data_IF_908954479309
#
_entry.id   IF_908954479309
#
_cell.length_a   1.000
_cell.length_b   1.000
_cell.length_c   1.000
_cell.angle_alpha   90.00
_cell.angle_beta   90.00
_cell.angle_gamma   90.00
#
_symmetry.space_group_name_H-M   'P 1'
#
loop_
_entity.id
_entity.type
_entity.pdbx_description
1 polymer ?
#
# COMPACT_ATOMS: atom_id res chain seq x y z
N UNK A 1 20.34 -72.47 0.41
CA UNK A 1 19.97 -70.95 2.11
C UNK A 1 18.65 -70.52 1.80
N UNK A 2 18.00 -70.76 3.16
CA UNK A 2 16.69 -70.59 3.27
C UNK A 2 16.77 -68.28 4.26
N UNK A 3 15.98 -67.53 3.50
CA UNK A 3 16.32 -66.22 4.62
C UNK A 3 15.14 -66.49 5.95
N UNK A 4 16.13 -66.32 6.53
CA UNK A 4 15.76 -65.82 8.26
C UNK A 4 14.60 -64.96 8.40
N UNK A 5 13.75 -64.89 8.73
CA UNK A 5 12.73 -64.77 9.44
C UNK A 5 12.50 -62.86 9.21
N UNK A 6 11.21 -62.29 8.98
CA UNK A 6 11.41 -60.96 9.28
C UNK A 6 10.30 -60.91 10.73
N UNK A 7 10.07 -61.86 11.71
CA UNK A 7 9.41 -62.26 12.71
C UNK A 7 9.51 -61.44 13.96
N UNK A 8 11.31 -61.52 14.12
CA UNK A 8 12.32 -61.41 15.37
C UNK A 8 12.23 -59.67 15.27
N UNK A 9 12.51 -58.76 14.27
CA UNK A 9 12.71 -57.34 14.14
C UNK A 9 11.37 -56.61 14.79
N UNK A 10 9.65 -57.34 14.08
CA UNK A 10 9.05 -56.45 14.97
C UNK A 10 8.69 -56.86 16.07
N UNK A 11 8.84 -57.88 16.64
CA UNK A 11 8.56 -58.19 18.07
C UNK A 11 9.21 -57.43 18.86
N UNK A 12 10.82 -57.11 18.46
CA UNK A 12 11.61 -55.89 19.54
C UNK A 12 10.99 -54.75 19.05
N UNK A 13 10.25 -53.90 18.02
CA UNK A 13 9.54 -52.99 18.14
C UNK A 13 8.52 -52.81 18.60
N UNK A 14 7.39 -53.67 18.75
CA UNK A 14 6.43 -53.58 19.72
C UNK A 14 6.81 -53.62 21.08
N UNK A 15 8.06 -54.47 21.59
CA UNK A 15 8.36 -54.27 23.36
C UNK A 15 8.83 -52.76 23.85
N UNK A 16 9.57 -51.98 22.81
CA UNK A 16 9.74 -50.54 22.84
C UNK A 16 8.67 -49.79 22.54
N UNK A 17 7.57 -49.60 22.51
CA UNK A 17 6.51 -48.86 22.56
C UNK A 17 5.32 -49.45 23.58
N UNK A 18 6.07 -50.56 23.93
CA UNK A 18 4.88 -50.54 25.08
C UNK A 18 5.39 -50.15 26.60
N UNK A 19 6.52 -49.97 26.31
CA UNK A 19 7.72 -48.72 27.95
C UNK A 19 7.23 -47.19 28.10
N UNK A 20 6.81 -46.95 27.26
CA UNK A 20 6.42 -45.80 27.01
C UNK A 20 5.24 -45.35 27.24
N UNK A 21 4.25 -46.08 27.63
CA UNK A 21 2.68 -45.50 28.25
C UNK A 21 2.33 -45.77 29.75
N UNK A 22 3.72 -45.77 30.86
CA UNK A 22 3.25 -45.80 32.11
C UNK A 22 4.10 -44.43 32.58
N UNK A 23 3.40 -42.87 31.70
CA UNK A 23 3.59 -41.92 32.60
C UNK A 23 2.26 -41.47 32.97
N UNK A 24 2.03 -41.17 34.35
CA UNK A 24 0.63 -41.04 35.58
C UNK A 24 -0.15 -39.68 34.45
N UNK A 25 -1.49 -40.36 34.34
CA UNK A 25 -2.90 -39.52 34.27
C UNK A 25 -2.56 -39.13 35.70
N UNK A 26 -2.33 -37.36 35.59
CA UNK A 26 -2.69 -36.88 36.62
C UNK A 26 -3.11 -36.09 35.94
N UNK A 27 -4.88 -36.10 35.25
CA UNK A 27 -5.61 -34.77 35.05
C UNK A 27 -5.21 -33.91 36.59
N UNK A 28 -4.47 -32.87 36.46
CA UNK A 28 -4.34 -31.33 36.97
C UNK A 28 -5.37 -30.88 36.19
N UNK A 29 -6.84 -30.57 36.36
CA UNK A 29 -6.95 -29.63 35.98
C UNK A 29 -6.94 -27.89 36.00
N UNK A 30 -5.38 -27.84 35.96
CA UNK A 30 -5.28 -26.25 36.34
C UNK A 30 -5.15 -26.27 34.44
N UNK A 31 -6.50 -25.59 34.44
CA UNK A 31 -6.53 -24.68 33.55
C UNK A 31 -5.17 -23.49 33.63
N UNK A 32 -4.19 -23.68 32.69
CA UNK A 32 -3.34 -22.60 32.70
C UNK A 32 -4.02 -21.24 32.16
N UNK A 33 -4.54 -20.34 32.54
CA UNK A 33 -5.31 -18.99 32.59
C UNK A 33 -4.77 -18.74 31.02
N UNK A 34 -5.25 -18.82 30.25
CA UNK A 34 -5.20 -18.24 28.67
C UNK A 34 -4.70 -16.54 28.87
N UNK A 35 -3.76 -16.32 29.53
CA UNK A 35 -3.13 -15.03 29.54
C UNK A 35 -2.63 -14.91 28.01
N UNK A 36 -3.41 -13.91 27.99
CA UNK A 36 -3.51 -13.09 26.43
C UNK A 36 -1.84 -11.91 26.49
N UNK A 37 -1.08 -12.59 27.04
CA UNK A 37 -0.08 -11.93 27.59
C UNK A 37 1.05 -11.69 26.41
N UNK A 38 1.35 -10.36 25.88
CA UNK A 38 2.57 -10.51 24.72
C UNK A 38 3.05 -9.41 25.14
N UNK A 39 4.69 -9.71 25.10
CA UNK A 39 5.60 -8.69 24.86
C UNK A 39 5.93 -7.63 23.43
N UNK A 40 5.38 -6.79 23.84
CA UNK A 40 5.76 -5.67 22.15
C UNK A 40 5.99 -4.50 22.84
N UNK A 41 7.29 -4.09 21.59
CA UNK A 41 8.06 -2.85 21.93
C UNK A 41 8.96 -2.54 20.73
N UNK A 42 8.70 -1.14 21.01
CA UNK A 42 9.89 -0.53 19.97
C UNK A 42 10.97 0.66 20.26
N UNK A 43 11.43 1.31 19.89
CA UNK A 43 12.53 2.24 20.42
C UNK A 43 12.47 3.61 19.34
N UNK A 44 13.07 4.63 19.32
CA UNK A 44 13.03 5.50 18.65
C UNK A 44 14.63 6.23 18.98
N UNK A 45 15.56 6.46 18.52
CA UNK A 45 15.66 6.73 16.62
C UNK A 45 16.28 5.28 16.16
N UNK A 46 14.97 4.87 15.19
CA UNK A 46 15.35 3.63 14.29
C UNK A 46 16.96 3.12 13.95
N UNK A 47 17.48 4.14 13.16
CA UNK A 47 18.92 4.07 12.50
C UNK A 47 19.61 5.13 13.34
N UNK A 48 21.37 4.87 12.78
CA UNK A 48 22.37 5.92 13.26
C UNK A 48 22.09 6.63 14.65
N UNK A 49 22.64 5.46 15.21
CA UNK A 49 22.55 5.25 16.79
C UNK A 49 23.76 4.97 17.21
N UNK A 50 24.65 6.55 17.94
CA UNK A 50 25.89 6.74 18.01
C UNK A 50 26.46 6.12 19.18
N UNK A 51 27.16 5.17 19.84
CA UNK A 51 27.74 4.71 20.67
C UNK A 51 27.96 6.27 21.67
N UNK A 52 27.40 6.53 23.14
CA UNK A 52 28.03 7.71 23.82
C UNK A 52 27.28 9.09 23.56
N UNK A 53 26.31 8.90 22.41
CA UNK A 53 25.97 10.28 21.84
C UNK A 53 24.31 9.95 21.92
N UNK A 54 23.70 8.96 21.15
CA UNK A 54 22.45 8.84 21.22
C UNK A 54 21.52 8.16 21.80
N UNK A 55 20.60 8.88 22.62
CA UNK A 55 19.63 8.29 23.75
C UNK A 55 18.75 7.97 22.88
N UNK A 56 18.26 6.40 23.12
CA UNK A 56 17.42 5.59 22.73
C UNK A 56 15.90 5.32 23.71
N UNK A 57 14.65 5.74 22.87
CA UNK A 57 13.90 6.10 23.84
C UNK A 57 13.29 4.64 23.17
N UNK A 58 13.06 4.03 24.38
CA UNK A 58 12.29 2.71 24.48
C UNK A 58 11.00 2.39 24.90
N UNK A 59 10.05 1.98 24.37
CA UNK A 59 8.06 1.78 24.68
C UNK A 59 8.10 0.59 24.00
N UNK A 60 7.34 -0.22 25.30
CA UNK A 60 6.97 -1.22 25.47
C UNK A 60 5.15 -1.35 25.59
N UNK A 61 4.73 0.08 25.41
CA UNK A 61 3.16 0.37 25.85
C UNK A 61 2.25 -0.09 25.23
N UNK A 62 3.02 -1.15 23.65
CA UNK A 62 2.07 -1.35 22.81
C UNK A 62 1.61 -3.32 23.09
N UNK A 63 2.14 -3.61 24.34
CA UNK A 63 2.39 -5.00 24.88
C UNK A 63 1.09 -5.39 25.79
N UNK A 64 0.22 -6.57 25.76
CA UNK A 64 -1.09 -7.04 26.25
C UNK A 64 -0.74 -7.72 27.28
N UNK A 65 -2.17 -7.51 27.78
CA UNK A 65 -3.26 -6.48 27.78
C UNK A 65 -2.60 -4.84 28.15
N UNK A 66 -3.34 -4.68 27.18
CA UNK A 66 -2.63 -2.54 27.43
C UNK A 66 -3.56 -1.70 28.24
N UNK A 67 -3.90 -2.33 29.53
CA UNK A 67 -4.50 -2.41 30.58
C UNK A 67 -4.14 -1.17 32.10
N UNK A 68 -2.41 -1.02 31.99
CA UNK A 68 -1.91 -0.50 32.47
C UNK A 68 -1.56 -1.65 34.13
N UNK A 69 -2.07 -3.15 33.47
CA UNK A 69 -1.59 -3.93 34.74
C UNK A 69 -0.25 -4.45 34.54
N UNK A 70 0.47 -4.54 33.46
CA UNK A 70 1.94 -4.83 33.15
C UNK A 70 2.94 -3.76 34.29
N UNK A 71 3.78 -5.20 34.45
CA UNK A 71 4.66 -4.86 35.00
C UNK A 71 6.42 -5.09 33.77
N UNK A 72 6.82 -4.44 33.03
CA UNK A 72 8.13 -3.83 32.23
C UNK A 72 9.27 -4.28 33.34
N UNK A 73 10.26 -4.98 32.21
CA UNK A 73 11.26 -5.38 32.45
C UNK A 73 12.05 -5.17 31.47
N UNK A 74 12.94 -4.59 31.12
CA UNK A 74 14.21 -4.45 30.27
C UNK A 74 15.86 -4.85 30.87
N UNK A 75 16.52 -5.40 29.62
CA UNK A 75 17.49 -6.28 29.42
C UNK A 75 18.39 -5.60 27.97
N UNK A 76 19.09 -4.68 28.20
CA UNK A 76 19.73 -3.84 26.69
C UNK A 76 20.81 -4.48 26.22
N UNK A 77 21.12 -5.59 26.98
CA UNK A 77 21.99 -6.24 25.88
C UNK A 77 22.10 -7.89 25.69
N UNK A 78 21.05 -8.86 26.19
CA UNK A 78 21.22 -9.70 26.41
C UNK A 78 21.87 -10.75 27.77
N UNK A 79 22.22 -9.62 28.42
CA UNK A 79 23.10 -10.64 29.36
C UNK A 79 22.38 -11.28 30.49
N UNK A 80 21.32 -11.11 30.38
CA UNK A 80 19.95 -11.73 31.45
C UNK A 80 19.55 -10.55 32.76
N UNK A 81 20.84 -9.72 32.92
CA UNK A 81 20.24 -9.03 34.11
C UNK A 81 19.75 -7.52 33.65
N UNK A 82 18.92 -7.20 34.61
CA UNK A 82 17.72 -5.97 34.10
C UNK A 82 18.29 -4.55 34.16
N UNK A 83 18.35 -4.23 33.13
CA UNK A 83 19.16 -2.65 33.31
C UNK A 83 17.96 -1.72 33.49
N UNK A 84 16.78 -1.89 33.19
CA UNK A 84 15.88 -1.00 33.80
C UNK A 84 14.48 -1.44 33.50
N UNK A 85 13.43 -0.89 33.96
CA UNK A 85 11.73 -1.04 34.45
C UNK A 85 10.73 0.15 34.15
N UNK A 86 9.84 -0.32 33.58
CA UNK A 86 8.65 0.91 33.23
C UNK A 86 8.40 0.58 31.77
N UNK A 87 7.16 1.16 31.47
CA UNK A 87 6.79 1.21 30.01
C UNK A 87 7.54 1.77 29.06
N UNK A 88 7.86 2.81 29.16
CA UNK A 88 8.98 3.89 28.55
C UNK A 88 10.41 4.15 29.37
N UNK A 89 11.36 3.63 28.48
CA UNK A 89 12.88 3.76 29.07
C UNK A 89 13.65 4.70 28.13
N UNK A 90 15.29 5.12 28.79
CA UNK A 90 15.98 5.65 27.93
C UNK A 90 17.31 4.91 28.19
N UNK A 91 17.90 4.70 27.30
CA UNK A 91 19.21 4.44 27.31
C UNK A 91 20.11 4.89 26.30
N UNK A 92 21.48 4.93 26.87
CA UNK A 92 22.72 5.51 25.73
C UNK A 92 23.82 4.25 26.15
N UNK A 93 23.79 3.73 24.35
CA UNK A 93 24.85 2.68 24.53
C UNK A 93 26.47 2.92 24.81
N UNK A 94 27.24 2.68 25.64
CA UNK A 94 28.34 2.86 25.75
C UNK A 94 29.36 2.66 24.89
N UNK A 95 29.37 1.52 24.18
CA UNK A 95 30.17 1.11 23.03
C UNK A 95 29.50 0.44 21.64
N UNK A 96 30.02 1.15 20.76
CA UNK A 96 29.41 0.38 19.14
C UNK A 96 29.58 -1.39 19.81
N UNK A 97 28.38 -1.47 18.04
CA UNK A 97 28.16 -3.22 18.14
C UNK A 97 26.50 -3.57 18.12
N UNK A 98 26.20 -5.35 17.71
CA UNK A 98 24.89 -5.30 18.09
C UNK A 98 24.73 -5.94 19.25
N UNK A 99 23.45 -5.52 19.42
CA UNK A 99 22.91 -6.02 21.31
C UNK A 99 21.27 -6.44 21.02
N UNK A 100 21.31 -7.61 21.30
CA UNK A 100 19.75 -8.50 22.11
C UNK A 100 19.39 -7.56 22.98
N UNK A 101 18.06 -6.60 22.66
CA UNK A 101 17.33 -5.79 23.37
C UNK A 101 16.27 -6.82 23.67
N UNK A 102 15.77 -7.39 24.91
CA UNK A 102 15.25 -8.04 25.54
C UNK A 102 13.94 -7.29 26.41
N UNK A 103 12.90 -7.14 26.00
CA UNK A 103 11.83 -6.83 26.75
C UNK A 103 11.08 -7.91 27.97
N UNK A 104 10.70 -8.02 29.01
CA UNK A 104 9.96 -9.19 29.53
C UNK A 104 8.69 -8.32 30.36
N UNK A 105 7.67 -8.68 29.93
CA UNK A 105 6.44 -8.23 30.76
C UNK A 105 5.93 -9.18 31.80
N UNK A 106 5.08 -8.98 32.39
CA UNK A 106 4.52 -9.69 33.58
C UNK A 106 2.94 -9.15 34.09
N UNK A 107 2.08 -9.75 34.17
CA UNK A 107 0.88 -9.22 35.14
C UNK A 107 0.76 -10.19 36.72
N UNK A 108 1.92 -10.63 37.32
CA UNK A 108 2.31 -11.11 38.74
C UNK A 108 1.84 -12.24 38.61
N UNK A 109 1.31 -13.23 37.32
CA UNK A 109 1.22 -14.54 37.37
C UNK A 109 1.63 -14.68 36.07
N UNK A 110 2.12 -14.93 35.03
CA UNK A 110 2.45 -15.11 34.14
C UNK A 110 3.65 -14.17 33.67
N UNK A 111 4.71 -14.56 32.33
CA UNK A 111 5.76 -13.48 31.90
C UNK A 111 5.78 -14.07 30.30
N UNK A 112 6.17 -12.94 29.84
CA UNK A 112 5.99 -13.02 28.06
C UNK A 112 7.39 -12.34 27.68
N UNK A 113 8.09 -12.89 27.32
CA UNK A 113 9.63 -11.91 26.73
C UNK A 113 9.59 -11.78 25.38
N UNK A 114 9.82 -10.39 24.61
CA UNK A 114 10.48 -10.45 23.07
C UNK A 114 11.43 -9.61 23.33
N UNK A 115 12.46 -10.47 22.10
CA UNK A 115 13.98 -9.78 21.67
C UNK A 115 13.93 -9.58 20.35
N UNK A 116 14.48 -8.51 20.38
CA UNK A 116 14.83 -7.33 18.93
C UNK A 116 16.24 -6.79 18.69
N UNK A 117 16.67 -6.92 18.03
CA UNK A 117 18.30 -6.72 17.68
C UNK A 117 18.70 -5.37 17.52
N UNK A 118 19.54 -4.55 18.03
CA UNK A 118 19.71 -2.98 18.22
C UNK A 118 21.07 -3.08 17.40
N UNK A 119 21.65 -2.17 16.38
CA UNK A 119 22.42 -1.83 15.97
C UNK A 119 23.32 -0.55 16.45
N UNK A 120 24.54 -0.16 17.29
CA UNK A 120 25.19 0.87 17.92
C UNK A 120 26.14 1.57 17.08
N UNK A 121 26.69 2.18 16.19
CA UNK A 121 27.74 2.44 15.53
C UNK A 121 28.61 3.55 16.22
N UNK A 122 29.52 3.55 15.85
CA UNK A 122 30.67 4.50 16.32
C UNK A 122 30.74 6.15 16.47
N UNK A 123 30.75 6.99 17.24
CA UNK A 123 30.69 7.96 17.39
C UNK A 123 30.74 8.96 16.08
N UNK A 124 32.12 8.37 16.02
CA UNK A 124 32.55 9.37 14.41
C UNK A 124 32.05 9.07 12.98
N UNK A 125 31.25 7.53 13.33
CA UNK A 125 30.92 7.15 12.15
C UNK A 125 30.36 7.84 10.71
N UNK A 126 30.91 7.40 9.48
CA UNK A 126 30.26 8.47 8.42
C UNK A 126 29.04 7.37 7.99
N UNK A 127 27.85 8.02 8.10
CA UNK A 127 26.88 7.96 7.36
C UNK A 127 26.58 7.62 5.93
N UNK A 128 25.58 6.58 5.89
CA UNK A 128 25.44 6.82 3.97
C UNK A 128 23.97 7.73 4.27
N UNK A 129 23.59 7.84 2.85
CA UNK A 129 22.55 8.54 2.67
C UNK A 129 21.44 8.24 1.74
N UNK A 130 20.42 7.63 2.25
CA UNK A 130 19.12 6.94 1.30
C UNK A 130 19.23 7.59 -0.06
N UNK A 131 18.47 7.18 -1.03
CA UNK A 131 18.14 8.32 -1.99
C UNK A 131 17.03 6.76 -3.13
N UNK A 132 15.93 7.44 -2.86
CA UNK A 132 14.78 6.36 -3.49
C UNK A 132 14.63 6.84 -4.92
N UNK A 133 15.79 7.12 -5.56
CA UNK A 133 15.44 7.90 -6.65
C UNK A 133 14.48 8.99 -7.46
N UNK A 134 14.24 8.84 -8.80
CA UNK A 134 13.14 9.24 -9.05
C UNK A 134 12.35 8.12 -9.93
N UNK A 135 10.94 7.91 -10.04
CA UNK A 135 10.25 7.13 -10.54
C UNK A 135 9.99 8.23 -11.64
N UNK A 136 9.62 7.22 -12.93
CA UNK A 136 9.52 8.23 -14.32
C UNK A 136 8.40 8.13 -14.93
N UNK A 137 7.21 8.49 -14.07
CA UNK A 137 6.11 8.16 -14.76
C UNK A 137 5.61 9.23 -15.74
N UNK A 138 4.83 9.18 -16.59
CA UNK A 138 4.15 10.68 -17.58
C UNK A 138 3.11 10.87 -16.21
N UNK A 139 3.03 11.89 -16.25
CA UNK A 139 2.49 13.33 -14.94
C UNK A 139 0.52 13.44 -15.60
N UNK A 140 0.58 13.57 -16.25
CA UNK A 140 -0.49 13.69 -17.46
C UNK A 140 -0.84 13.05 -18.55
N UNK A 141 -0.13 12.02 -19.13
CA UNK A 141 -0.57 11.42 -20.04
C UNK A 141 -0.18 11.63 -21.26
N UNK A 142 0.99 12.65 -21.38
CA UNK A 142 1.28 13.37 -22.89
C UNK A 142 2.78 12.94 -23.47
N UNK A 143 3.37 12.16 -22.69
CA UNK A 143 4.70 11.52 -22.72
C UNK A 143 6.03 12.47 -21.84
N UNK A 144 5.26 13.28 -21.09
CA UNK A 144 6.61 14.05 -20.18
C UNK A 144 6.28 13.09 -19.25
N UNK A 145 7.38 13.32 -17.83
CA UNK A 145 7.72 12.82 -16.76
C UNK A 145 7.49 13.44 -15.84
N UNK A 146 6.51 12.32 -14.99
CA UNK A 146 5.95 12.99 -13.67
C UNK A 146 7.23 13.75 -12.86
N UNK A 147 6.37 15.06 -12.11
CA UNK A 147 7.64 16.03 -11.56
C UNK A 147 7.49 15.13 -9.89
N UNK A 148 8.52 14.73 -9.33
CA UNK A 148 8.56 14.37 -7.84
C UNK A 148 8.64 16.13 -7.07
N UNK A 149 8.67 16.14 -6.01
CA UNK A 149 7.61 16.84 -5.00
C UNK A 149 8.31 16.27 -3.65
N UNK A 150 8.13 17.54 -2.77
CA UNK A 150 7.54 17.19 -1.22
C UNK A 150 6.69 17.34 -0.81
N UNK A 151 5.79 16.38 0.26
CA UNK A 151 4.73 16.39 0.57
C UNK A 151 5.07 16.22 2.46
N UNK A 152 4.55 17.14 3.05
CA UNK A 152 4.91 17.09 4.63
C UNK A 152 6.75 16.86 4.83
N UNK A 153 7.21 17.25 3.98
CA UNK A 153 8.74 16.83 4.42
C UNK A 153 9.36 15.68 4.01
N UNK A 154 8.60 14.94 3.13
CA UNK A 154 8.90 13.47 2.41
C UNK A 154 8.65 13.82 0.85
N UNK A 155 9.58 13.42 0.11
CA UNK A 155 9.44 13.19 -1.61
C UNK A 155 7.93 12.69 -1.82
N UNK A 156 7.55 12.91 -2.98
CA UNK A 156 6.02 12.05 -3.72
C UNK A 156 6.39 12.22 -5.27
N UNK A 157 5.93 10.74 -5.43
CA UNK A 157 6.37 10.44 -6.94
C UNK A 157 4.62 9.98 -7.05
N UNK A 158 4.19 11.00 -8.49
CA UNK A 158 2.82 11.04 -9.12
C UNK A 158 3.41 10.01 -10.49
N UNK A 159 2.19 9.27 -10.65
CA UNK A 159 2.24 8.23 -11.65
C UNK A 159 0.73 7.74 -11.85
N UNK A 160 0.59 7.73 -13.37
CA UNK A 160 -0.42 7.55 -14.14
C UNK A 160 -0.41 6.38 -15.20
N UNK A 161 -1.66 5.81 -14.63
CA UNK A 161 -2.11 4.48 -15.47
C UNK A 161 -2.06 5.52 -16.80
N UNK A 162 -1.62 5.74 -17.87
CA UNK A 162 -1.97 6.15 -19.21
C UNK A 162 -2.75 5.25 -20.31
N UNK A 163 -4.25 5.09 -20.32
CA UNK A 163 -4.86 4.50 -21.65
C UNK A 163 -5.40 5.37 -22.67
N UNK A 164 -4.61 6.20 -23.39
CA UNK A 164 -4.61 6.86 -24.37
C UNK A 164 -5.51 6.01 -25.62
N UNK A 165 -6.73 6.75 -26.61
CA UNK A 165 -7.10 5.77 -27.88
C UNK A 165 -7.57 4.14 -27.37
N UNK A 166 -8.18 4.13 -26.26
CA UNK A 166 -8.70 2.82 -25.90
C UNK A 166 -10.09 2.33 -27.11
N UNK A 167 -9.56 0.85 -27.46
CA UNK A 167 -10.70 0.02 -28.19
C UNK A 167 -12.01 0.75 -27.45
N UNK A 168 -13.33 0.86 -27.87
CA UNK A 168 -14.39 1.08 -28.08
C UNK A 168 -15.37 -0.45 -27.30
N UNK A 169 -14.48 -1.42 -27.92
CA UNK A 169 -14.93 -2.69 -26.91
C UNK A 169 -14.23 -3.10 -25.35
N UNK A 170 -13.28 -2.11 -25.16
CA UNK A 170 -12.64 -2.15 -23.95
C UNK A 170 -13.03 -1.29 -23.17
N UNK A 171 -13.83 -0.89 -22.00
CA UNK A 171 -14.73 -0.27 -21.41
C UNK A 171 -14.18 -0.53 -20.04
N UNK A 172 -13.06 -0.93 -20.09
CA UNK A 172 -12.58 -1.64 -18.38
C UNK A 172 -11.26 -1.06 -18.14
N UNK A 173 -11.17 -0.03 -16.69
CA UNK A 173 -10.27 0.79 -16.55
C UNK A 173 -9.06 -0.13 -16.05
N UNK A 174 -8.34 0.17 -16.03
CA UNK A 174 -7.07 -0.73 -15.69
C UNK A 174 -6.53 -0.34 -14.08
N UNK A 175 -6.50 -1.00 -13.24
CA UNK A 175 -6.63 -0.92 -11.76
C UNK A 175 -4.88 -1.00 -11.31
N UNK A 176 -4.24 -1.26 -12.14
CA UNK A 176 -2.53 -2.03 -11.84
C UNK A 176 -1.80 -1.31 -12.50
N UNK A 177 -0.46 -0.98 -12.49
CA UNK A 177 1.04 -0.72 -13.06
C UNK A 177 2.21 -1.60 -12.40
N UNK A 178 3.06 -1.47 -13.61
CA UNK A 178 4.67 -1.91 -13.21
C UNK A 178 5.37 -0.25 -13.00
N UNK A 179 6.06 -0.29 -11.51
CA UNK A 179 6.92 0.65 -11.60
C UNK A 179 8.77 0.02 -11.30
N UNK A 180 9.47 0.71 -11.57
CA UNK A 180 11.25 0.24 -11.04
C UNK A 180 11.21 1.38 -9.89
N UNK A 181 11.79 0.30 -8.58
CA UNK A 181 12.20 1.75 -7.59
C UNK A 181 13.78 1.83 -7.82
N UNK A 182 14.52 2.75 -7.74
CA UNK A 182 15.85 2.84 -8.53
C UNK A 182 16.43 3.62 -6.49
N UNK A 183 17.15 2.73 -5.95
CA UNK A 183 18.03 2.89 -4.83
C UNK A 183 19.10 3.05 -5.40
N UNK A 184 19.68 3.08 -6.09
CA UNK A 184 21.34 3.05 -6.72
C UNK A 184 21.70 4.26 -6.66
N UNK A 185 21.72 5.89 -6.28
CA UNK A 185 21.81 6.63 -6.28
C UNK A 185 22.11 7.23 -4.79
N UNK A 186 21.73 5.88 -3.95
CA UNK A 186 22.34 6.13 -2.78
C UNK A 186 23.57 6.40 -2.44
N UNK A 187 24.10 7.36 -1.30
CA UNK A 187 25.59 7.87 -1.51
C UNK A 187 26.03 6.93 -0.32
N UNK A 188 27.26 6.26 -0.10
CA UNK A 188 28.16 5.66 1.01
C UNK A 188 28.70 6.45 1.97
N UNK A 189 28.58 7.67 2.07
CA UNK A 189 28.98 8.58 2.86
C UNK A 189 30.18 8.60 2.72
N UNK A 190 31.11 7.99 2.27
CA UNK A 190 32.55 8.03 2.13
C UNK A 190 32.97 7.37 0.51
N UNK A 191 34.24 7.31 -0.30
CA UNK A 191 34.78 7.13 -2.03
C UNK A 191 35.74 5.47 -0.94
N UNK A 192 35.35 5.59 0.61
CA UNK A 192 35.99 3.84 0.53
C UNK A 192 35.16 2.87 1.47
N UNK A 193 33.71 3.84 1.54
CA UNK A 193 32.48 2.93 1.66
C UNK A 193 31.71 2.84 0.59
N UNK A 194 30.73 1.70 0.49
CA UNK A 194 30.02 1.04 -0.62
C UNK A 194 28.52 1.01 0.38
N UNK A 195 27.62 0.73 -0.41
CA UNK A 195 26.03 0.37 -0.14
C UNK A 195 26.33 -1.16 -0.13
N UNK A 196 25.59 -2.03 0.75
CA UNK A 196 25.66 -3.46 1.11
C UNK A 196 24.29 -3.95 1.08
N UNK A 197 23.74 -3.25 1.47
CA UNK A 197 22.04 -3.84 1.37
C UNK A 197 21.11 -2.15 1.20
N UNK A 198 20.08 -2.47 0.50
CA UNK A 198 18.80 -1.99 0.10
C UNK A 198 17.62 -2.83 0.76
N UNK A 199 16.81 -2.25 1.63
CA UNK A 199 15.89 -2.91 2.00
C UNK A 199 14.52 -1.85 1.75
N UNK A 200 13.76 -2.22 1.14
CA UNK A 200 12.35 -1.49 0.79
C UNK A 200 10.94 -2.33 1.58
N UNK A 201 10.51 -0.89 2.24
CA UNK A 201 8.80 -1.04 3.08
C UNK A 201 7.94 -0.25 2.31
N UNK A 202 7.02 -1.37 1.69
CA UNK A 202 6.48 -0.59 0.31
C UNK A 202 4.85 0.27 1.24
N UNK A 203 4.70 -0.13 2.18
CA UNK A 203 3.82 0.49 2.89
C UNK A 203 4.03 0.43 4.47
N UNK A 204 4.81 1.63 5.12
CA UNK A 204 5.41 1.98 6.02
C UNK A 204 4.09 2.68 7.37
N UNK A 205 2.90 2.34 6.70
CA UNK A 205 1.54 2.64 7.28
C UNK A 205 0.80 0.88 7.64
N UNK A 206 1.74 -0.19 7.33
CA UNK A 206 1.44 -1.24 7.41
C UNK A 206 2.43 -2.41 8.23
N UNK A 207 1.89 -3.03 9.23
CA UNK A 207 2.87 -4.40 9.57
C UNK A 207 2.45 -5.58 8.86
N UNK A 208 2.97 -5.59 7.70
CA UNK A 208 2.85 -6.96 6.59
C UNK A 208 3.89 -8.36 7.20
N UNK A 209 4.95 -7.74 8.34
CA UNK A 209 5.78 -9.14 8.72
C UNK A 209 4.91 -9.90 9.94
N UNK A 210 3.83 -8.85 10.63
CA UNK A 210 3.76 -9.43 12.07
C UNK A 210 3.65 -9.21 13.45
N UNK A 211 5.11 -8.37 13.00
CA UNK A 211 5.94 -8.09 14.33
C UNK A 211 5.16 -7.80 15.46
N UNK A 212 4.74 -6.21 15.04
CA UNK A 212 3.65 -5.47 15.80
C UNK A 212 4.32 -4.24 15.52
N UNK A 213 5.09 -3.56 14.61
CA UNK A 213 5.80 -2.44 13.80
C UNK A 213 5.73 -2.29 12.97
N UNK A 214 5.22 -0.96 12.28
CA UNK A 214 4.42 -1.08 11.11
C UNK A 214 5.70 -0.13 9.88
N UNK A 215 6.67 0.18 10.61
CA UNK A 215 7.73 0.76 9.47
C UNK A 215 9.02 -0.04 9.57
N UNK A 216 9.34 -1.03 9.75
CA UNK A 216 10.36 -2.09 9.90
C UNK A 216 10.55 -3.31 9.36
N UNK A 217 9.50 -3.40 8.21
CA UNK A 217 9.58 -4.30 7.01
C UNK A 217 10.28 -4.22 6.40
N UNK A 218 10.67 -5.77 5.53
CA UNK A 218 11.23 -5.88 4.51
C UNK A 218 10.53 -6.57 3.69
N UNK A 219 9.68 -5.87 2.63
CA UNK A 219 8.67 -6.59 1.52
C UNK A 219 9.28 -6.73 0.38
N UNK A 220 10.73 -5.74 -0.02
CA UNK A 220 11.63 -6.12 -1.35
C UNK A 220 13.26 -5.39 -1.02
N UNK A 221 13.96 -6.17 -1.73
CA UNK A 221 15.35 -5.71 -1.41
C UNK A 221 16.10 -5.67 -3.01
N UNK A 222 17.53 -4.68 -2.99
CA UNK A 222 18.11 -4.53 -4.23
C UNK A 222 18.11 -3.15 -4.52
N UNK A 223 19.00 -2.75 -4.90
CA UNK A 223 19.51 -1.33 -5.40
C UNK A 223 18.25 -0.84 -6.72
N UNK A 224 17.67 -1.71 -7.28
CA UNK A 224 17.04 -1.90 -7.96
C UNK A 224 15.74 -3.18 -8.16
N UNK A 225 13.93 -2.57 -7.78
CA UNK A 225 13.33 -3.51 -7.86
C UNK A 225 12.20 -3.24 -8.62
N UNK A 226 11.81 -4.11 -9.82
CA UNK A 226 10.58 -3.84 -10.51
C UNK A 226 9.75 -4.72 -10.19
N UNK A 227 8.60 -3.73 -9.49
CA UNK A 227 7.14 -3.60 -9.04
C UNK A 227 6.12 -4.15 -10.13
N UNK A 228 5.98 -5.68 -10.37
CA UNK A 228 4.37 -5.57 -11.56
C UNK A 228 3.34 -5.06 -11.00
N UNK A 229 2.75 -5.01 -10.05
CA UNK A 229 1.18 -5.36 -10.12
C UNK A 229 1.06 -4.09 -8.79
N UNK A 230 1.62 -3.20 -8.99
CA UNK A 230 1.72 -1.73 -8.18
C UNK A 230 -0.04 -1.33 -8.20
N UNK A 231 -1.16 -1.42 -7.45
CA UNK A 231 -2.41 -0.80 -7.48
C UNK A 231 -2.01 0.96 -7.63
N UNK A 232 -3.84 1.39 -8.21
CA UNK A 232 -4.04 2.89 -7.95
C UNK A 232 -4.17 2.91 -6.98
N UNK A 233 -3.95 4.02 -6.57
CA UNK A 233 -4.25 4.62 -5.09
C UNK A 233 -2.91 5.18 -4.49
N UNK A 234 -2.78 5.65 -3.08
CA UNK A 234 -1.69 6.24 -2.43
C UNK A 234 -0.84 4.74 -1.72
N UNK A 235 0.52 5.32 -1.82
CA UNK A 235 1.11 3.94 -0.87
C UNK A 235 2.36 4.96 -0.34
N UNK A 236 2.70 4.71 0.66
CA UNK A 236 4.04 5.54 1.56
C UNK A 236 4.98 4.56 1.57
N UNK A 237 6.18 4.41 1.26
CA UNK A 237 7.26 3.81 0.86
C UNK A 237 8.48 4.23 1.88
N UNK A 238 9.03 3.13 2.04
CA UNK A 238 10.77 3.76 2.47
C UNK A 238 11.63 2.96 1.62
N UNK A 239 13.17 3.40 1.93
CA UNK A 239 14.16 2.91 1.34
C UNK A 239 14.83 2.69 2.75
N UNK A 240 15.56 1.64 3.32
CA UNK A 240 16.63 1.67 3.92
C UNK A 240 18.17 1.33 3.35
N UNK A 241 19.06 1.80 3.60
CA UNK A 241 20.30 1.59 3.16
C UNK A 241 21.20 1.25 4.04
N UNK A 242 22.30 0.52 4.14
CA UNK A 242 23.47 0.02 5.02
C UNK A 242 24.91 0.01 4.20
N UNK A 243 25.64 0.58 4.86
CA UNK A 243 26.98 0.57 3.86
C UNK A 243 28.01 -0.43 4.75
N UNK A 244 29.25 -0.83 4.01
CA UNK A 244 29.96 -1.62 4.56
C UNK A 244 30.61 -1.46 5.76
N UNK A 245 30.47 -0.90 6.65
CA UNK A 245 30.71 -0.08 8.14
C UNK A 245 29.47 -0.77 8.96
N UNK A 246 28.12 -1.07 8.52
CA UNK A 246 27.10 -1.22 9.60
C UNK A 246 26.04 0.22 9.42
N UNK A 247 26.86 1.05 9.16
CA UNK A 247 25.40 2.53 9.48
C UNK A 247 24.42 2.33 8.31
N UNK A 248 23.94 3.11 8.73
CA UNK A 248 22.08 3.44 8.04
C UNK A 248 21.50 4.16 7.70
N UNK A 249 20.93 4.60 6.89
CA UNK A 249 20.01 5.33 6.67
C UNK A 249 18.60 4.91 5.80
N UNK A 250 17.49 6.34 5.88
CA UNK A 250 16.51 5.68 5.11
C UNK A 250 15.56 6.91 4.95
N UNK A 251 14.91 6.86 3.78
CA UNK A 251 13.84 7.88 3.28
C UNK A 251 12.78 7.21 2.71
N UNK A 252 11.84 7.96 3.33
CA UNK A 252 10.46 7.57 2.73
C UNK A 252 10.15 8.78 1.58
N UNK A 253 8.92 7.96 0.91
CA UNK A 253 8.10 8.83 -0.36
C UNK A 253 6.81 8.51 -0.11
N UNK A 254 5.87 9.21 -0.76
CA UNK A 254 4.58 9.04 -0.82
C UNK A 254 4.76 8.92 -2.09
N UNK A 255 3.83 7.74 -2.94
CA UNK A 255 3.60 7.02 -4.36
C UNK A 255 2.06 7.49 -4.44
N UNK A 256 1.17 8.10 -5.24
CA UNK A 256 0.35 8.15 -5.95
C UNK A 256 -0.04 7.69 -6.88
N UNK A 257 -0.57 6.53 -7.70
CA UNK A 257 -0.58 5.98 -8.95
C UNK A 257 -2.38 6.29 -8.91
N UNK A 258 -2.44 7.06 -10.30
CA UNK A 258 -3.46 7.71 -10.77
C UNK A 258 -4.03 6.84 -12.13
N UNK A 259 -5.44 7.61 -12.39
CA UNK A 259 -5.64 6.75 -13.95
C UNK A 259 -6.25 7.85 -14.58
N UNK A 260 -5.92 7.85 -16.12
CA UNK A 260 -6.30 8.45 -16.88
C UNK A 260 -6.49 7.26 -18.45
N UNK A 261 -7.72 6.94 -18.51
CA UNK A 261 -8.68 6.63 -19.70
C UNK A 261 -9.19 7.58 -20.97
N UNK A 262 -9.17 7.25 -22.44
CA UNK A 262 -9.40 8.32 -23.46
C UNK A 262 -10.11 6.70 -24.49
N UNK A 263 -11.52 7.05 -24.73
CA UNK A 263 -11.94 6.49 -26.17
C UNK A 263 -12.69 7.41 -26.72
N UNK A 264 -11.90 6.99 -28.24
CA UNK A 264 -12.33 7.95 -29.39
C UNK A 264 -13.59 7.06 -30.10
N UNK A 265 -14.20 7.85 -31.02
CA UNK A 265 -15.06 6.86 -32.10
C UNK A 265 -15.88 6.00 -31.64
N UNK A 266 -16.85 6.28 -30.55
CA UNK A 266 -17.62 5.49 -29.85
C UNK A 266 -18.69 5.96 -30.52
N UNK A 267 -19.76 5.04 -30.41
CA UNK A 267 -21.06 4.67 -30.90
C UNK A 267 -21.98 4.92 -29.62
N UNK A 268 -23.14 6.06 -29.57
CA UNK A 268 -24.01 5.96 -28.81
C UNK A 268 -25.03 5.32 -29.49
N UNK A 269 -26.00 4.49 -29.32
CA UNK A 269 -27.19 4.32 -29.93
C UNK A 269 -28.65 5.15 -29.64
N UNK A 270 -29.20 5.64 -30.25
CA UNK A 270 -30.52 6.43 -29.49
C UNK A 270 -31.19 5.53 -28.70
N UNK A 271 -32.39 6.25 -27.63
CA UNK A 271 -32.98 5.94 -26.37
C UNK A 271 -34.20 4.66 -27.10
N UNK A 272 -34.44 4.51 -28.24
CA UNK A 272 -35.20 3.41 -29.11
C UNK A 272 -34.73 2.04 -29.07
N UNK A 273 -33.35 1.97 -28.41
CA UNK A 273 -33.39 0.51 -28.61
C UNK A 273 -32.70 -0.38 -27.28
N UNK A 274 -32.85 -0.92 -27.02
CA UNK A 274 -32.41 -1.48 -25.46
C UNK A 274 -30.97 -1.44 -25.54
N UNK A 275 -30.08 -1.15 -26.24
CA UNK A 275 -28.54 -0.58 -26.15
C UNK A 275 -28.16 0.24 -26.27
N UNK A 276 -28.88 1.19 -25.53
CA UNK A 276 -28.95 2.80 -25.85
C UNK A 276 -27.81 3.11 -24.82
N UNK A 277 -26.89 2.50 -24.17
CA UNK A 277 -26.30 2.97 -23.37
C UNK A 277 -24.61 2.34 -23.24
N UNK A 278 -23.93 2.88 -23.06
CA UNK A 278 -22.14 2.56 -22.97
C UNK A 278 -21.73 2.11 -21.42
N UNK A 279 -21.07 1.49 -21.12
CA UNK A 279 -20.97 0.84 -19.65
C UNK A 279 -20.30 1.28 -19.72
N UNK A 280 -19.04 1.54 -18.95
CA UNK A 280 -17.51 1.53 -18.58
C UNK A 280 -17.41 0.84 -17.35
N UNK A 281 -16.77 0.17 -17.20
CA UNK A 281 -16.57 -0.75 -15.71
C UNK A 281 -14.78 0.25 -14.94
N UNK A 282 -15.51 0.71 -14.14
CA UNK A 282 -14.41 1.22 -13.09
C UNK A 282 -14.58 0.49 -11.79
N UNK A 283 -13.21 0.54 -11.32
CA UNK A 283 -12.72 0.03 -10.10
C UNK A 283 -12.35 0.83 -8.88
N UNK A 284 -13.06 1.33 -7.82
CA UNK A 284 -12.80 2.23 -6.75
C UNK A 284 -12.35 1.64 -5.48
N UNK A 285 -10.82 2.25 -5.58
CA UNK A 285 -10.53 1.68 -4.40
C UNK A 285 -10.58 2.85 -3.22
N UNK A 286 -10.84 2.35 -1.81
CA UNK A 286 -10.83 3.08 -1.01
C UNK A 286 -10.65 2.78 0.61
N UNK A 287 -9.90 2.33 0.78
CA UNK A 287 -9.47 1.42 2.07
C UNK A 287 -8.58 2.60 3.43
N UNK A 288 -10.13 2.76 3.65
CA UNK A 288 -9.53 3.71 5.44
C UNK A 288 -8.64 3.30 6.30
N UNK A 289 -8.26 1.92 6.41
CA UNK A 289 -7.35 1.60 6.96
C UNK A 289 -5.85 1.83 7.11
N UNK A 290 -5.40 1.92 5.14
CA UNK A 290 -4.64 2.62 5.16
C UNK A 290 -4.55 3.82 4.04
N UNK A 291 -5.62 4.79 4.34
CA UNK A 291 -4.97 5.67 4.22
C UNK A 291 -5.47 6.26 3.01
N UNK A 292 -5.68 5.03 1.59
CA UNK A 292 -6.06 5.12 0.28
C UNK A 292 -7.35 5.69 0.12
N UNK A 293 -7.39 6.76 -0.76
CA UNK A 293 -8.76 7.97 -0.84
C UNK A 293 -8.57 8.42 -1.96
N UNK A 294 -10.24 8.42 -2.38
CA UNK A 294 -10.07 9.13 -4.21
C UNK A 294 -10.07 10.51 -3.78
N UNK A 295 -9.21 11.17 -4.49
CA UNK A 295 -9.20 12.61 -4.79
C UNK A 295 -10.89 12.95 -4.90
N UNK A 296 -10.64 12.74 -6.12
CA UNK A 296 -11.49 13.17 -7.28
C UNK A 296 -11.79 11.93 -8.47
N UNK A 297 -12.47 12.21 -9.05
CA UNK A 297 -13.13 11.34 -10.60
C UNK A 297 -13.45 12.83 -11.90
N UNK A 298 -12.81 12.25 -12.52
CA UNK A 298 -12.90 13.68 -13.48
C UNK A 298 -13.32 12.59 -15.01
N UNK A 299 -14.83 13.27 -14.85
CA UNK A 299 -15.27 12.81 -16.68
C UNK A 299 -15.77 14.00 -17.64
N UNK A 300 -15.09 13.57 -18.78
CA UNK A 300 -15.45 14.30 -20.07
C UNK A 300 -15.97 13.85 -21.12
N UNK A 301 -17.47 14.35 -21.41
CA UNK A 301 -17.96 13.50 -22.77
C UNK A 301 -18.37 14.74 -23.99
N UNK A 302 -17.39 14.07 -24.80
CA UNK A 302 -17.55 15.10 -26.00
C UNK A 302 -17.86 14.76 -27.14
N UNK A 303 -18.55 15.59 -28.22
CA UNK A 303 -19.97 14.59 -29.13
C UNK A 303 -20.50 15.59 -30.20
N UNK A 304 -20.43 15.04 -31.16
CA UNK A 304 -21.09 15.85 -32.50
C UNK A 304 -22.59 16.71 -31.93
N UNK A 305 -23.22 17.93 -32.01
CA UNK A 305 -24.47 18.28 -32.09
C UNK A 305 -25.40 17.63 -32.76
N UNK A 306 -25.17 17.25 -34.16
CA UNK A 306 -25.45 16.41 -35.11
C UNK A 306 -24.73 15.89 -35.79
N UNK A 307 -25.47 14.47 -36.44
CA UNK A 307 -24.67 13.54 -37.62
C UNK A 307 -24.33 14.46 -39.05
N UNK A 308 -23.32 14.45 -39.67
CA UNK A 308 -23.00 14.72 -41.06
C UNK A 308 -23.97 14.75 -42.14
N UNK A 309 -24.84 13.89 -42.00
CA UNK A 309 -25.81 14.11 -43.24
C UNK A 309 -27.34 14.44 -42.19
N UNK A 310 -27.33 15.30 -41.49
CA UNK A 310 -27.98 15.96 -40.92
C UNK A 310 -29.02 16.68 -41.84
N UNK A 311 -30.72 16.47 -41.88
CA UNK A 311 -31.83 16.72 -42.16
C UNK A 311 -32.09 18.03 -41.42
N UNK A 312 -32.73 19.30 -42.11
CA UNK A 312 -33.26 20.16 -41.16
C UNK A 312 -33.84 19.88 -40.63
N UNK A 313 -34.22 19.38 -39.46
CA UNK A 313 -35.27 19.60 -38.24
C UNK A 313 -35.15 18.35 -37.72
N UNK A 314 -34.03 17.58 -37.38
CA UNK A 314 -33.58 16.77 -36.52
C UNK A 314 -33.07 17.36 -35.27
N UNK A 315 -33.80 17.32 -33.83
CA UNK A 315 -33.09 17.68 -32.83
C UNK A 315 -31.42 17.22 -32.46
N UNK A 316 -30.89 18.31 -31.83
CA UNK A 316 -29.37 18.13 -31.70
C UNK A 316 -29.32 16.66 -30.39
N UNK A 317 -28.17 16.16 -30.56
CA UNK A 317 -28.24 15.09 -29.93
C UNK A 317 -28.08 15.47 -28.04
N UNK A 318 -28.37 14.67 -27.81
CA UNK A 318 -28.82 14.81 -26.20
C UNK A 318 -27.89 13.62 -25.15
N UNK A 319 -26.61 13.84 -24.93
CA UNK A 319 -25.80 12.56 -24.07
C UNK A 319 -25.38 12.69 -22.93
N UNK A 320 -25.70 12.01 -22.19
CA UNK A 320 -25.45 12.27 -20.46
C UNK A 320 -24.68 11.03 -19.68
N UNK A 321 -24.03 11.99 -18.77
CA UNK A 321 -23.23 10.71 -17.87
C UNK A 321 -23.65 10.04 -16.92
N UNK A 322 -24.18 9.18 -16.73
CA UNK A 322 -24.35 8.57 -15.51
C UNK A 322 -23.43 7.64 -14.07
N UNK A 323 -23.38 7.63 -13.01
CA UNK A 323 -22.51 6.69 -11.81
C UNK A 323 -23.61 5.93 -11.05
N UNK A 324 -23.19 4.82 -11.52
CA UNK A 324 -23.44 3.58 -10.11
C UNK A 324 -22.46 3.05 -9.46
N UNK A 325 -23.12 2.92 -8.25
CA UNK A 325 -22.26 2.40 -7.45
C UNK A 325 -21.75 0.64 -7.43
N UNK A 326 -21.11 0.38 -6.82
CA UNK A 326 -20.87 -1.41 -6.54
C UNK A 326 -22.10 -2.08 -6.62
N UNK A 327 -23.58 -1.35 -5.91
CA UNK A 327 -24.72 -2.24 -5.95
C UNK A 327 -25.37 -1.74 -6.96
N UNK A 328 -25.65 -1.23 -8.01
CA UNK A 328 -26.44 -0.79 -9.01
C UNK A 328 -27.41 0.51 -8.47
N UNK A 329 -26.72 1.23 -7.30
CA UNK A 329 -27.44 2.46 -7.07
C UNK A 329 -27.10 3.66 -7.65
N UNK A 330 -28.23 4.18 -8.42
CA UNK A 330 -27.69 5.76 -8.73
C UNK A 330 -27.20 6.67 -7.78
N UNK A 331 -25.87 7.13 -8.44
CA UNK A 331 -24.76 8.25 -7.18
C UNK A 331 -24.90 10.17 -7.69
N UNK A 332 -24.71 9.94 -9.40
CA UNK A 332 -24.94 10.98 -9.28
C UNK A 332 -24.97 11.30 -11.43
N UNK A 333 -25.16 12.33 -11.32
CA UNK A 333 -25.65 12.36 -13.03
C UNK A 333 -25.38 13.37 -13.47
N UNK A 334 -25.05 14.02 -15.10
CA UNK A 334 -24.98 15.09 -15.37
C UNK A 334 -26.29 15.53 -15.98
N UNK A 335 -26.66 16.44 -16.28
CA UNK A 335 -28.12 17.68 -16.64
C UNK A 335 -27.60 18.73 -17.64
N UNK A 336 -28.88 19.02 -18.19
CA UNK A 336 -28.85 20.05 -19.77
C UNK A 336 -27.97 21.31 -18.94
N UNK A 337 -28.07 21.69 -17.37
CA UNK A 337 -27.10 23.10 -17.25
C UNK A 337 -25.43 22.76 -17.15
N UNK A 338 -25.15 21.26 -17.20
CA UNK A 338 -23.80 21.31 -17.08
C UNK A 338 -22.79 21.06 -18.38
N UNK A 339 -23.80 21.11 -19.69
CA UNK A 339 -23.21 21.00 -21.10
C UNK A 339 -22.33 22.49 -21.21
N UNK A 340 -21.04 22.27 -21.50
CA UNK A 340 -20.23 23.93 -21.86
C UNK A 340 -19.84 24.04 -20.59
N UNK A 341 -20.08 23.36 -19.44
CA UNK A 341 -19.09 24.11 -18.09
C UNK A 341 -17.81 23.10 -18.17
N UNK A 342 -17.14 23.93 -18.12
CA UNK A 342 -15.40 23.10 -17.60
C UNK A 342 -15.01 22.75 -18.66
N UNK A 343 -15.13 22.85 -19.67
CA UNK A 343 -14.93 22.46 -20.98
C UNK A 343 -14.91 23.15 -22.35
N UNK A 344 -14.20 22.77 -23.13
CA UNK A 344 -14.29 23.72 -24.66
C UNK A 344 -14.72 22.74 -25.77
N UNK A 345 -15.62 23.29 -26.73
CA UNK A 345 -16.19 22.69 -27.73
C UNK A 345 -16.61 23.50 -29.22
N UNK A 346 -15.61 23.28 -29.81
CA UNK A 346 -16.07 24.17 -31.46
C UNK A 346 -17.52 24.26 -31.37
N UNK A 347 -17.92 24.96 -32.59
CA UNK A 347 -18.99 25.12 -33.13
C UNK A 347 -20.24 24.18 -33.57
N UNK A 348 -19.48 22.77 -33.59
CA UNK A 348 -19.79 21.59 -34.39
C UNK A 348 -20.70 20.51 -32.99
N UNK A 349 -19.55 20.94 -31.52
CA UNK A 349 -19.73 19.80 -30.90
C UNK A 349 -19.97 20.51 -29.64
N UNK A 350 -20.72 19.29 -28.48
CA UNK A 350 -20.86 19.39 -27.44
C UNK A 350 -20.38 19.21 -26.49
N UNK A 351 -19.91 19.85 -25.40
CA UNK A 351 -18.88 19.12 -24.33
C UNK A 351 -19.86 19.19 -22.94
N UNK A 352 -19.19 17.52 -22.43
CA UNK A 352 -19.87 17.70 -20.75
C UNK A 352 -19.62 17.08 -19.93
N UNK A 353 -18.99 18.01 -18.79
CA UNK A 353 -18.22 17.00 -17.66
C UNK A 353 -19.30 17.01 -16.01
N UNK A 354 -18.58 15.70 -15.45
CA UNK A 354 -18.82 15.37 -14.49
C UNK A 354 -17.63 15.27 -13.79
N UNK A 355 -17.69 15.71 -12.79
CA UNK A 355 -16.43 16.07 -11.91
C UNK A 355 -17.42 15.73 -10.03
N UNK A 356 -16.53 14.23 -10.08
CA UNK A 356 -17.13 13.67 -8.55
C UNK A 356 -15.93 13.52 -7.75
N UNK A 357 -16.40 14.22 -6.56
CA UNK A 357 -15.35 14.71 -5.20
C UNK A 357 -15.70 13.51 -4.06
N UNK A 358 -14.33 13.51 -3.41
CA UNK A 358 -13.53 12.23 -2.55
C UNK A 358 -15.27 12.09 -1.59
N UNK A 359 -16.00 13.51 -1.17
CA UNK A 359 -17.14 13.38 -0.25
C UNK A 359 -18.27 12.52 -0.69
N UNK A 360 -18.74 12.44 -2.27
CA UNK A 360 -19.53 11.84 -2.38
C UNK A 360 -19.52 10.32 -2.82
N UNK A 361 -18.04 9.72 -3.15
CA UNK A 361 -17.69 8.52 -3.09
C UNK A 361 -18.05 8.04 -1.98
N UNK A 362 -16.71 8.33 -1.32
CA UNK A 362 -16.96 8.07 0.12
C UNK A 362 -18.23 7.93 1.25
N UNK A 363 -19.57 8.04 1.40
CA UNK A 363 -20.52 7.79 1.23
C UNK A 363 -21.31 6.45 0.46
N UNK A 364 -20.58 5.49 -0.20
CA UNK A 364 -20.60 4.14 -0.70
C UNK A 364 -19.73 3.56 -0.16
N UNK A 365 -19.80 2.24 -0.50
CA UNK A 365 -18.71 0.99 -0.78
C UNK A 365 -17.75 0.79 -1.81
N UNK A 366 -17.15 0.81 -1.34
CA UNK A 366 -15.64 0.14 -2.62
C UNK A 366 -16.19 -1.02 -3.19
N UNK A 367 -15.19 -1.10 -4.49
CA UNK A 367 -15.73 -1.71 -5.60
C UNK A 367 -15.63 -1.56 -6.96
N UNK A 368 -16.47 -2.55 -7.93
CA UNK A 368 -16.40 -2.00 -9.25
C UNK A 368 -17.99 -1.02 -9.33
N UNK A 369 -17.62 0.13 -9.63
CA UNK A 369 -18.66 0.56 -10.18
C UNK A 369 -18.91 0.55 -11.60
N UNK A 370 -20.14 0.99 -12.56
CA UNK A 370 -20.14 1.32 -13.42
C UNK A 370 -20.69 2.99 -13.73
N UNK A 371 -20.23 3.65 -14.55
CA UNK A 371 -20.50 4.96 -15.13
C UNK A 371 -20.70 4.34 -16.64
N UNK A 372 -21.98 4.92 -16.87
CA UNK A 372 -23.01 4.88 -18.21
C UNK A 372 -22.83 6.30 -18.35
N UNK A 373 -22.65 6.01 -19.98
CA UNK A 373 -23.04 7.55 -21.12
C UNK A 373 -24.42 6.50 -21.75
N UNK A 374 -25.37 7.60 -21.76
CA UNK A 374 -26.78 7.74 -22.13
C UNK A 374 -27.18 8.29 -23.21
N UNK A 375 -27.70 8.11 -24.21
CA UNK A 375 -28.14 9.39 -25.24
C UNK A 375 -30.16 9.31 -25.19
N UNK A 376 -30.15 10.46 -24.74
CA UNK A 376 -32.06 10.87 -24.69
C UNK A 376 -32.87 10.91 -25.71
N UNK A 377 -31.89 11.07 -26.95
CA UNK A 377 -32.72 10.93 -27.96
C UNK A 377 -32.99 9.97 -28.86
N UNK A 378 -33.61 9.92 -30.16
CA UNK A 378 -34.04 8.84 -30.78
C UNK A 378 -33.33 8.61 -31.98
N UNK A 379 -31.90 9.53 -31.88
CA UNK A 379 -31.22 9.09 -32.78
C UNK A 379 -29.84 8.66 -32.36
N UNK A 380 -28.93 7.97 -33.44
CA UNK A 380 -27.98 7.39 -32.76
C UNK A 380 -26.88 8.72 -33.04
N UNK A 381 -25.74 8.53 -32.26
CA UNK A 381 -24.48 9.69 -31.86
C UNK A 381 -23.03 9.01 -32.36
N UNK A 382 -22.22 9.08 -33.45
CA UNK A 382 -21.12 8.86 -33.35
C UNK A 382 -19.89 9.62 -33.36
N UNK A 383 -18.73 8.92 -33.48
CA UNK A 383 -17.97 10.05 -33.08
C UNK A 383 -17.38 10.88 -32.10
N UNK A 384 -18.45 9.76 -31.18
CA UNK A 384 -18.30 10.23 -29.44
C UNK A 384 -16.81 10.12 -28.61
N UNK A 385 -15.98 10.96 -28.04
CA UNK A 385 -15.25 11.07 -26.76
C UNK A 385 -15.17 10.71 -25.59
N UNK A 386 -14.70 9.97 -25.03
CA UNK A 386 -14.98 10.05 -23.43
C UNK A 386 -13.58 9.90 -22.90
N UNK A 387 -13.27 10.51 -21.60
CA UNK A 387 -12.30 10.48 -21.26
C UNK A 387 -12.77 10.49 -19.16
N UNK A 388 -11.79 9.56 -18.54
CA UNK A 388 -12.16 9.18 -17.75
C UNK A 388 -10.99 9.60 -16.98
N UNK A 389 -10.62 10.49 -15.84
CA UNK A 389 -9.58 10.42 -15.22
C UNK A 389 -10.21 10.08 -13.38
N UNK A 390 -9.12 9.46 -12.86
CA UNK A 390 -8.96 9.33 -11.28
C UNK A 390 -7.77 9.15 -10.72
N UNK A 391 -7.79 10.69 -9.67
CA UNK A 391 -7.08 10.96 -8.75
C UNK A 391 -7.45 10.50 -7.23
N UNK A 392 -5.54 9.94 -6.86
CA UNK A 392 -5.95 9.24 -5.38
C UNK A 392 -4.62 10.71 -4.48
N UNK A 393 -5.15 10.61 -3.36
CA UNK A 393 -4.77 11.63 -2.29
C UNK A 393 -4.17 11.30 -1.13
#
# INVERSE_FOLDING_TARGET
MKPVSSLATILLALLFIASSMAGCIFESDDAEPDSNLEAIFDWTPKTSIQATTTQVSFNGNASIPNDGSLTYRWDFNGDGDIDASGDKVLNIYANPGTFEVILTVTDGFSEHSKSKEIIIIPKDAVKPVANSGSLNPDSDCDGDEAPSGTVQGDEFYLIYICEPDKDAGDRTTRVTTSVTLDGSGSDPGSTNHYITSWSWDLNIDFDSDGNGVEDDDEDETGDVVELSDLPIGESHISLLVTNNEGHTDSMSAWVFVHYKGEWDELHVNGNQTDDGELVFDTTFHYDRDMNNKIKRVNMLLLYPKNDDDWLAGEPEHELNIYMYNSTDEHVVNTTSSERGQGCTADEEHVCVTLEVTQYLIDSYEDGDWEIRVTNTNAYDADEVEFSIEIQYK
#
